data_IF_931624382657
#
_entry.id   IF_931624382657
#
_cell.length_a   1.000
_cell.length_b   1.000
_cell.length_c   1.000
_cell.angle_alpha   90.00
_cell.angle_beta   90.00
_cell.angle_gamma   90.00
#
_symmetry.space_group_name_H-M   'P 1'
#
loop_
_entity.id
_entity.type
_entity.pdbx_description
1 polymer ?
#
# COMPACT_ATOMS: atom_id res chain seq x y z
N UNK A 1 -2.05 18.18 -28.57
CA UNK A 1 -1.53 18.00 -27.29
C UNK A 1 -2.37 17.10 -26.56
N UNK A 2 -1.32 15.91 -25.90
CA UNK A 2 -2.69 14.33 -25.22
C UNK A 2 -2.00 14.81 -23.70
N UNK A 3 -3.93 14.61 -23.12
CA UNK A 3 -4.27 14.29 -22.00
C UNK A 3 -3.71 13.99 -21.23
N UNK A 4 -2.99 14.28 -19.98
CA UNK A 4 -2.76 13.85 -18.32
C UNK A 4 -4.11 13.27 -17.61
N UNK A 5 -4.88 13.06 -18.17
CA UNK A 5 -6.09 12.57 -17.14
C UNK A 5 -6.46 11.52 -17.20
N UNK A 6 -5.36 10.95 -17.77
CA UNK A 6 -5.74 9.08 -17.60
C UNK A 6 -4.67 7.91 -16.69
N UNK A 7 -3.68 8.63 -15.46
CA UNK A 7 -2.81 7.78 -14.63
C UNK A 7 -3.77 7.33 -13.41
N UNK A 8 -3.73 8.66 -13.33
CA UNK A 8 -4.46 8.52 -11.80
C UNK A 8 -5.55 8.17 -11.42
N UNK A 9 -6.61 7.94 -11.92
CA UNK A 9 -7.74 6.97 -12.13
C UNK A 9 -7.26 5.21 -12.10
N UNK A 10 -6.18 5.01 -12.22
CA UNK A 10 -6.00 3.56 -12.33
C UNK A 10 -5.02 3.37 -11.24
N UNK A 11 -4.08 4.58 -10.41
CA UNK A 11 -3.51 3.78 -9.35
C UNK A 11 -4.18 4.02 -8.25
N UNK A 12 -5.66 4.68 -8.57
CA UNK A 12 -6.52 4.96 -7.34
C UNK A 12 -7.15 3.70 -7.52
N UNK A 13 -7.24 3.02 -8.51
CA UNK A 13 -8.13 2.27 -8.14
C UNK A 13 -7.52 0.36 -7.78
N UNK A 14 -6.07 0.75 -8.00
CA UNK A 14 -5.42 -0.50 -8.19
C UNK A 14 -4.88 -0.52 -6.05
N UNK A 15 -5.23 0.69 -5.34
CA UNK A 15 -4.90 0.72 -4.22
C UNK A 15 -5.99 0.53 -3.57
N UNK A 16 -7.35 0.74 -3.75
CA UNK A 16 -8.62 0.84 -3.12
C UNK A 16 -8.77 -0.91 -3.30
N UNK A 17 -8.89 -1.36 -4.55
CA UNK A 17 -8.47 -2.69 -4.43
C UNK A 17 -7.35 -3.80 -3.80
N UNK A 18 -6.31 -2.90 -3.39
CA UNK A 18 -4.97 -3.82 -1.92
C UNK A 18 -6.13 -3.28 -0.88
N UNK A 19 -6.71 -1.94 -0.61
CA UNK A 19 -7.75 -1.65 1.11
C UNK A 19 -8.27 -3.05 1.02
N UNK A 20 -9.37 -2.87 0.05
CA UNK A 20 -10.23 -4.27 -0.18
C UNK A 20 -9.86 -5.41 0.14
N UNK A 21 -8.73 -6.30 -0.23
CA UNK A 21 -8.18 -7.12 -0.07
C UNK A 21 -7.51 -7.23 1.36
N UNK A 22 -6.99 -6.06 2.00
CA UNK A 22 -6.52 -6.12 3.28
C UNK A 22 -7.64 -6.52 4.28
N UNK A 23 -9.23 -5.57 4.00
CA UNK A 23 -10.26 -5.74 5.35
C UNK A 23 -11.25 -7.43 5.51
N UNK A 24 -10.55 -8.01 3.94
CA UNK A 24 -11.35 -9.58 3.71
C UNK A 24 -9.90 -10.39 4.40
N UNK A 25 -8.94 -10.13 4.54
CA UNK A 25 -7.91 -11.10 5.35
C UNK A 25 -7.79 -10.87 6.69
N UNK A 26 -7.47 -12.04 7.29
CA UNK A 26 -6.46 -11.73 8.63
C UNK A 26 -5.15 -11.33 8.92
N UNK A 27 -4.90 -10.26 10.11
CA UNK A 27 -4.26 -9.87 10.11
C UNK A 27 -3.06 -10.42 11.17
N UNK A 28 -1.97 -9.84 11.12
CA UNK A 28 -0.95 -9.05 10.34
C UNK A 28 -0.60 -9.94 8.83
N UNK A 29 -1.09 -8.89 8.04
CA UNK A 29 -0.88 -9.42 6.35
C UNK A 29 1.16 -8.70 5.80
N UNK A 30 1.53 -9.73 5.27
CA UNK A 30 3.12 -9.17 5.07
C UNK A 30 2.93 -9.20 3.13
N UNK A 31 3.47 -7.97 3.29
CA UNK A 31 3.90 -7.71 1.29
C UNK A 31 5.75 -8.09 0.97
N UNK A 32 5.87 -8.87 0.20
CA UNK A 32 7.01 -8.72 0.23
C UNK A 32 7.57 -8.34 -1.77
N UNK A 33 6.63 -8.14 -2.80
CA UNK A 33 6.41 -7.37 -3.65
C UNK A 33 6.76 -5.94 -4.00
N UNK A 34 7.64 -5.17 -4.59
CA UNK A 34 7.72 -3.76 -4.60
C UNK A 34 6.29 -2.74 -4.87
N UNK A 35 5.83 -3.61 -5.81
CA UNK A 35 4.43 -2.66 -6.75
C UNK A 35 3.14 -2.90 -5.17
N UNK A 36 3.56 -4.15 -4.17
CA UNK A 36 2.47 -4.27 -3.19
C UNK A 36 3.08 -3.15 -2.24
N UNK A 37 4.01 -3.29 -1.88
CA UNK A 37 5.09 -2.30 -0.86
C UNK A 37 4.49 -0.99 -0.83
N UNK A 38 5.27 -0.69 -2.44
CA UNK A 38 4.53 0.82 -3.16
C UNK A 38 3.46 1.27 -2.86
N UNK A 39 2.40 0.34 -3.22
CA UNK A 39 0.94 0.35 -2.52
C UNK A 39 0.28 0.56 -1.28
N UNK A 40 0.69 -0.34 -0.24
CA UNK A 40 0.94 0.14 1.05
C UNK A 40 1.52 1.22 1.48
N UNK A 41 2.64 1.30 1.14
CA UNK A 41 3.12 3.07 1.55
C UNK A 41 2.59 4.00 1.05
N UNK A 42 1.83 3.87 -0.18
CA UNK A 42 0.51 5.24 -0.65
C UNK A 42 -0.79 5.11 0.13
N UNK A 43 -0.95 3.98 0.78
CA UNK A 43 -2.44 3.69 2.04
C UNK A 43 -2.15 4.08 3.04
N UNK A 44 -0.77 3.84 3.92
CA UNK A 44 -0.23 4.25 4.67
C UNK A 44 -0.21 5.84 5.03
N UNK A 45 0.65 6.31 3.65
CA UNK A 45 0.59 7.69 3.95
C UNK A 45 -0.74 8.68 3.63
N UNK A 46 -2.02 7.86 3.23
CA UNK A 46 -3.17 8.56 2.82
C UNK A 46 -4.00 8.23 4.26
N UNK A 47 -3.15 7.41 5.79
CA UNK A 47 -4.18 7.58 6.86
C UNK A 47 -4.77 6.42 6.58
N UNK A 48 -4.82 5.19 5.42
CA UNK A 48 -6.12 4.30 5.64
C UNK A 48 -6.04 3.07 6.12
N UNK A 49 -4.38 2.64 6.25
CA UNK A 49 -4.19 1.72 6.73
C UNK A 49 -2.79 1.72 7.90
N UNK A 50 -2.56 0.89 9.22
CA UNK A 50 -1.68 1.08 9.94
C UNK A 50 -0.66 0.11 9.57
N UNK A 51 0.31 0.50 9.25
CA UNK A 51 1.70 -0.56 8.40
C UNK A 51 2.94 0.11 8.65
N UNK A 52 3.79 -1.54 9.08
CA UNK A 52 5.14 -0.92 9.44
C UNK A 52 6.16 -1.42 7.45
N UNK A 53 6.31 -0.42 7.03
CA UNK A 53 6.52 -0.36 5.74
C UNK A 53 8.55 -0.17 5.42
N UNK A 54 8.93 -0.94 5.26
CA UNK A 54 10.57 -0.20 5.75
C UNK A 54 10.82 1.07 4.34
N UNK A 55 12.02 1.58 4.94
CA UNK A 55 12.50 2.77 4.26
C UNK A 55 13.07 2.36 3.01
N UNK A 56 12.78 3.22 2.27
CA UNK A 56 13.29 2.56 0.74
C UNK A 56 14.59 2.99 0.96
N UNK A 57 16.11 2.68 1.56
CA UNK A 57 17.08 3.28 1.97
C UNK A 57 17.90 2.69 0.77
N UNK A 58 19.06 3.32 -0.01
CA UNK A 58 19.61 3.08 -1.08
C UNK A 58 19.69 1.93 -1.43
N UNK A 59 19.48 1.42 -2.95
CA UNK A 59 19.08 -0.14 -3.62
C UNK A 59 20.43 -0.98 -3.39
N UNK A 60 21.96 -0.88 -2.85
CA UNK A 60 22.69 -0.91 -2.41
C UNK A 60 22.10 -1.62 -0.97
N UNK A 61 21.81 -1.45 0.03
CA UNK A 61 21.15 -2.17 1.02
C UNK A 61 19.65 -2.71 1.35
N UNK A 62 18.62 -2.11 0.46
CA UNK A 62 17.41 -2.66 0.40
C UNK A 62 17.43 -4.13 -0.16
N UNK A 63 18.51 -4.55 -1.23
CA UNK A 63 18.50 -6.05 -1.15
C UNK A 63 18.94 -6.76 -0.32
N UNK A 64 19.85 -5.92 0.94
CA UNK A 64 20.04 -7.28 2.13
C UNK A 64 18.79 -7.28 2.88
N UNK A 65 18.28 -6.47 3.01
CA UNK A 65 16.91 -6.10 4.40
C UNK A 65 15.95 -6.11 3.35
N UNK A 66 15.65 -7.19 2.60
CA UNK A 66 14.43 -7.14 1.71
C UNK A 66 13.01 -7.54 3.48
N UNK A 67 12.84 -6.44 4.21
CA UNK A 67 12.25 -6.96 5.51
C UNK A 67 10.42 -6.49 4.46
N UNK A 68 9.55 -7.64 4.40
CA UNK A 68 8.40 -7.28 3.81
C UNK A 68 7.15 -5.87 4.74
N UNK A 69 6.86 -5.53 4.09
CA UNK A 69 5.82 -4.43 4.60
C UNK A 69 4.90 -5.00 5.11
N UNK A 70 4.49 -4.77 6.59
CA UNK A 70 3.33 -5.77 7.16
C UNK A 70 2.15 -4.58 7.43
N UNK A 71 0.74 -4.69 7.11
CA UNK A 71 -0.42 -4.28 7.60
C UNK A 71 -0.29 -4.90 8.50
N UNK A 72 -0.78 -4.11 9.85
CA UNK A 72 -1.50 -4.34 10.80
C UNK A 72 -3.17 -4.06 11.33
N UNK A 73 -3.58 -3.15 10.44
CA UNK A 73 -5.08 -2.34 10.77
C UNK A 73 -5.33 -2.05 9.92
N UNK A 74 -6.57 -1.93 9.53
CA UNK A 74 -7.23 -0.71 8.49
C UNK A 74 -7.40 -0.02 9.68
N UNK A 75 -7.38 1.90 9.33
CA UNK A 75 -8.36 2.89 10.10
C UNK A 75 -9.66 2.94 10.16
N UNK A 76 -10.05 3.76 11.03
CA UNK A 76 -11.46 4.05 10.25
C UNK A 76 -12.00 4.39 9.15
N UNK A 77 -10.57 5.63 9.34
CA UNK A 77 -11.03 6.09 7.47
C UNK A 77 -10.82 5.44 6.41
N UNK A 78 -9.80 4.24 6.54
CA UNK A 78 -9.53 3.15 5.30
C UNK A 78 -11.22 2.43 5.42
N UNK A 79 -12.19 2.08 6.61
CA UNK A 79 -12.95 1.42 6.17
C UNK A 79 -14.13 2.16 5.52
N UNK A 80 -14.14 3.49 6.23
CA UNK A 80 -15.17 4.67 5.50
C UNK A 80 -14.81 4.75 4.21
N UNK A 81 -13.61 4.54 3.42
CA UNK A 81 -13.20 4.39 2.32
C UNK A 81 -13.83 3.15 1.24
N UNK A 82 -14.17 2.03 2.02
CA UNK A 82 -14.95 0.77 1.66
C UNK A 82 -16.33 0.86 1.61
N UNK A 83 -16.84 2.01 1.93
CA UNK A 83 -18.94 1.59 1.98
C UNK A 83 -18.78 2.76 0.60
#
# INVERSE_FOLDING_TARGET
MPTIATNIGKETTMAIDLLRRIAGSPLPMSFTQTADIDQVRILRAAGLVEAFVPAAHHPSIAMLLQRPAQVVGITQKGWDELQ
#
